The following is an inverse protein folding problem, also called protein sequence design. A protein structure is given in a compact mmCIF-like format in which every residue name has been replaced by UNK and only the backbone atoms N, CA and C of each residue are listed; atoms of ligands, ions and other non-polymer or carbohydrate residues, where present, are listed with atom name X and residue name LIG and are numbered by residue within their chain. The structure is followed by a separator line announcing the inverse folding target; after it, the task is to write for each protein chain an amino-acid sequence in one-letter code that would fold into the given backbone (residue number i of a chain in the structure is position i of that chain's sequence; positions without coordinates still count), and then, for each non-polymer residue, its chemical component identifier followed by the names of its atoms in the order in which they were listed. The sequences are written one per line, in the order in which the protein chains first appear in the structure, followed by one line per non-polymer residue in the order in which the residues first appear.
data_IF_952592905393
#
_entry.id   IF_952592905393
#
_cell.length_a   1.000
_cell.length_b   1.000
_cell.length_c   1.000
_cell.angle_alpha   90.00
_cell.angle_beta   90.00
_cell.angle_gamma   90.00
#
_symmetry.space_group_name_H-M   'P 1'
#
loop_
_entity.id
_entity.type
_entity.pdbx_description
1 polymer ?
#
# COMPACT_ATOMS: atom_id res chain seq x y z
N UNK A 1 -20.97 -4.61 41.83
CA UNK A 1 -20.66 -3.49 41.08
C UNK A 1 -19.21 -4.00 40.22
N UNK A 2 -19.17 -4.31 39.24
CA UNK A 2 -18.05 -5.08 38.60
C UNK A 2 -17.80 -3.78 37.35
N UNK A 3 -16.60 -3.05 37.49
CA UNK A 3 -16.14 -2.07 36.59
C UNK A 3 -14.91 -2.95 35.82
N UNK A 4 -15.41 -3.56 34.51
CA UNK A 4 -14.35 -4.46 33.68
C UNK A 4 -13.67 -3.06 33.07
N UNK A 5 -12.63 -3.55 33.16
CA UNK A 5 -11.61 -2.18 32.28
C UNK A 5 -11.61 -2.74 31.14
N UNK A 6 -12.31 -1.82 30.15
CA UNK A 6 -12.13 -1.75 28.52
C UNK A 6 -10.97 -1.55 28.05
N UNK A 7 -10.08 -2.66 27.92
CA UNK A 7 -8.41 -2.88 27.42
C UNK A 7 -8.69 -2.16 26.06
N UNK A 8 -7.93 -1.28 25.90
CA UNK A 8 -7.79 -0.45 24.77
C UNK A 8 -7.53 -1.47 23.70
N UNK A 9 -8.30 -1.70 22.86
CA UNK A 9 -8.30 -2.12 21.37
C UNK A 9 -6.62 -1.65 21.08
N UNK A 10 -5.59 -2.77 20.96
CA UNK A 10 -4.43 -2.78 20.72
C UNK A 10 -4.95 -3.11 19.36
N UNK A 11 -5.09 -1.94 18.33
CA UNK A 11 -4.74 -2.37 16.82
C UNK A 11 -3.72 -2.90 16.80
N UNK A 12 -3.54 -3.97 16.04
CA UNK A 12 -2.51 -4.98 15.41
C UNK A 12 -1.31 -4.11 14.99
N UNK A 13 -0.31 -4.57 15.58
CA UNK A 13 0.88 -3.36 15.07
C UNK A 13 1.00 -4.42 13.60
N UNK A 14 0.67 -3.56 12.39
CA UNK A 14 0.93 -4.34 11.16
C UNK A 14 2.13 -3.58 10.48
N UNK A 15 2.75 -4.54 10.46
CA UNK A 15 4.43 -4.58 9.86
C UNK A 15 4.28 -4.42 8.69
N UNK A 16 5.35 -3.63 8.15
CA UNK A 16 5.72 -2.87 7.02
C UNK A 16 5.38 -3.58 5.74
N UNK A 17 5.45 -5.26 5.62
CA UNK A 17 4.91 -5.61 4.76
C UNK A 17 3.33 -5.70 4.36
N UNK A 18 2.64 -5.90 5.57
CA UNK A 18 1.06 -5.83 5.31
C UNK A 18 0.51 -3.92 5.42
N UNK A 19 0.89 -3.44 5.58
CA UNK A 19 0.69 -2.24 5.20
C UNK A 19 1.24 -1.49 3.48
N UNK A 20 2.27 -2.22 2.85
CA UNK A 20 2.20 -2.46 1.86
C UNK A 20 0.87 -3.46 0.92
N UNK A 21 0.57 -4.61 1.01
CA UNK A 21 -0.62 -5.40 0.60
C UNK A 21 -2.05 -4.25 0.74
N UNK A 22 -2.13 -3.67 1.36
CA UNK A 22 -2.74 -2.32 1.91
C UNK A 22 -3.05 -1.67 0.54
N UNK A 23 -2.10 -0.81 0.72
CA UNK A 23 -1.70 -0.36 -0.25
C UNK A 23 -1.74 -0.48 -1.96
N UNK A 24 -0.88 -1.58 -1.94
CA UNK A 24 -0.67 -2.43 -3.10
C UNK A 24 -2.46 -2.56 -3.64
N UNK A 25 -3.67 -2.99 -2.86
CA UNK A 25 -5.02 -3.33 -3.33
C UNK A 25 -5.42 -1.61 -3.79
N UNK A 26 -5.02 -0.66 -2.97
CA UNK A 26 -5.41 0.75 -3.23
C UNK A 26 -4.79 1.17 -4.84
N UNK A 27 -3.72 0.82 -4.74
CA UNK A 27 -2.78 1.35 -6.06
C UNK A 27 -3.77 0.68 -7.05
N UNK A 28 -4.45 -0.98 -7.54
CA UNK A 28 -4.98 -1.03 -7.97
C UNK A 28 -6.32 -0.98 -8.69
N UNK A 29 -6.90 0.09 -7.22
CA UNK A 29 -8.15 0.62 -7.67
C UNK A 29 -7.80 2.41 -7.82
N UNK A 30 -6.94 3.04 -7.47
CA UNK A 30 -6.91 4.46 -7.56
C UNK A 30 -6.09 4.02 -8.87
N UNK A 31 -5.33 3.34 -9.54
CA UNK A 31 -4.70 3.69 -10.33
C UNK A 31 -3.32 4.24 -10.57
N UNK A 32 -2.99 5.00 -9.38
CA UNK A 32 -1.82 5.86 -9.17
C UNK A 32 -1.79 5.87 -7.32
N UNK A 33 -0.60 5.80 -6.81
CA UNK A 33 -0.43 6.15 -5.71
C UNK A 33 0.84 7.23 -5.47
N UNK A 34 1.27 8.12 -4.12
CA UNK A 34 2.20 8.83 -4.15
C UNK A 34 3.05 8.66 -3.13
N UNK A 35 3.82 8.68 -2.40
CA UNK A 35 4.42 8.94 -1.12
C UNK A 35 3.66 9.67 -0.11
N UNK A 36 3.23 10.69 -0.45
CA UNK A 36 2.04 11.15 0.21
C UNK A 36 0.84 10.48 0.62
N UNK A 37 0.42 9.72 -0.28
CA UNK A 37 -1.04 8.97 0.03
C UNK A 37 -0.54 7.84 1.20
N UNK A 38 1.22 7.49 1.44
CA UNK A 38 1.61 6.25 2.63
C UNK A 38 1.32 7.10 3.47
N UNK A 39 1.95 8.55 3.34
CA UNK A 39 1.96 9.20 4.81
C UNK A 39 0.87 9.26 5.56
N UNK A 40 -0.12 10.03 4.75
CA UNK A 40 -0.79 10.00 5.15
C UNK A 40 -2.10 8.96 5.76
N UNK A 41 -2.02 7.71 4.60
CA UNK A 41 -2.76 7.17 5.41
C UNK A 41 -2.37 5.96 6.41
N UNK A 42 -0.86 5.89 6.78
CA UNK A 42 -0.81 5.11 7.71
C UNK A 42 0.21 6.33 9.07
N UNK A 43 0.16 7.62 9.00
CA UNK A 43 0.03 8.39 10.14
C UNK A 43 2.06 8.12 9.96
N UNK A 44 2.70 7.60 9.15
CA UNK A 44 4.05 7.50 9.17
C UNK A 44 5.29 7.90 8.98
N UNK A 45 6.73 8.24 8.77
CA UNK A 45 7.89 9.03 8.73
C UNK A 45 7.67 8.57 7.22
N UNK A 46 8.31 9.78 6.19
CA UNK A 46 8.81 9.72 4.57
C UNK A 46 9.44 8.42 4.74
N UNK A 47 10.57 8.55 5.23
CA UNK A 47 11.64 6.92 5.55
C UNK A 47 10.74 5.55 5.53
N UNK A 48 9.79 5.90 6.45
CA UNK A 48 8.86 4.58 6.40
C UNK A 48 7.88 4.01 5.19
N UNK A 49 7.37 5.74 4.73
CA UNK A 49 6.68 5.41 3.41
C UNK A 49 7.33 5.18 2.59
N UNK A 50 8.78 5.51 2.43
CA UNK A 50 9.39 4.97 1.20
C UNK A 50 10.00 3.44 1.72
N UNK A 51 9.86 2.72 2.61
CA UNK A 51 10.08 1.35 2.70
C UNK A 51 8.98 0.93 1.96
N UNK A 52 7.69 1.49 2.54
CA UNK A 52 6.71 0.45 1.68
C UNK A 52 6.57 0.85 0.96
N UNK A 53 6.76 2.13 -0.09
CA UNK A 53 5.95 2.34 -1.41
C UNK A 53 7.30 1.14 -2.32
N UNK A 54 8.39 0.62 -1.55
CA UNK A 54 9.49 0.12 -2.04
C UNK A 54 8.60 -1.41 -2.15
N UNK A 55 7.79 -2.09 -1.25
CA UNK A 55 7.63 -3.29 -1.15
C UNK A 55 6.05 -3.04 -2.01
N UNK A 56 5.63 -2.24 -2.03
CA UNK A 56 4.35 -2.20 -2.98
C UNK A 56 4.83 -2.48 -4.62
N UNK A 57 5.83 -1.77 -4.81
CA UNK A 57 6.70 -2.21 -6.57
C UNK A 57 7.10 -3.43 -5.99
N UNK A 58 7.66 -3.95 -5.00
CA UNK A 58 8.13 -5.42 -5.54
C UNK A 58 6.85 -6.27 -5.44
N UNK A 59 5.68 -6.15 -4.76
CA UNK A 59 4.32 -6.56 -4.88
C UNK A 59 4.08 -6.70 -6.49
N UNK A 60 4.11 -5.14 -6.68
CA UNK A 60 3.49 -5.17 -8.42
C UNK A 60 4.42 -5.87 -9.49
N UNK A 61 5.60 -6.03 -9.37
CA UNK A 61 6.56 -6.84 -9.98
C UNK A 61 6.18 -8.27 -10.27
N UNK A 62 5.36 -8.95 -9.28
CA UNK A 62 5.09 -10.23 -8.76
C UNK A 62 3.63 -10.39 -9.32
N UNK A 63 2.61 -9.62 -9.76
CA UNK A 63 1.09 -9.37 -9.98
C UNK A 63 1.09 -10.07 -11.77
N UNK A 64 1.18 -11.27 -11.91
CA UNK A 64 0.50 -11.58 -13.34
C UNK A 64 -0.50 -10.98 -13.46
N UNK A 65 -1.73 -10.47 -13.18
CA UNK A 65 -2.64 -9.22 -13.73
C UNK A 65 -2.58 -7.94 -14.33
N UNK A 66 -0.96 -7.35 -14.04
CA UNK A 66 -0.31 -6.11 -14.09
C UNK A 66 1.12 -5.72 -14.31
N UNK A 67 1.34 -4.69 -13.89
CA UNK A 67 2.73 -4.02 -14.18
C UNK A 67 2.74 -2.71 -13.60
N UNK A 68 3.66 -2.64 -13.10
CA UNK A 68 3.86 -0.94 -12.09
C UNK A 68 4.76 -0.38 -12.97
N UNK A 69 4.40 1.06 -13.24
CA UNK A 69 5.28 2.04 -13.63
C UNK A 69 5.67 2.68 -12.14
N UNK A 70 7.12 3.12 -12.51
CA UNK A 70 7.61 4.33 -11.26
C UNK A 70 7.89 5.32 -11.93
N UNK A 71 7.76 6.57 -11.25
CA UNK A 71 8.16 7.85 -11.30
C UNK A 71 9.03 8.02 -10.04
N UNK A 72 10.42 8.74 -10.24
CA UNK A 72 11.45 8.72 -8.96
C UNK A 72 11.08 9.92 -8.49
N UNK A 73 10.28 11.10 -9.27
CA UNK A 73 10.49 12.90 -8.97
C UNK A 73 9.20 13.46 -9.31
N UNK A 74 8.04 13.57 -8.12
CA UNK A 74 7.68 13.11 -6.93
C UNK A 74 7.48 11.35 -6.99
N UNK A 75 8.20 10.82 -5.82
CA UNK A 75 8.21 9.16 -5.82
C UNK A 75 6.75 8.60 -5.70
N UNK A 76 6.15 8.20 -7.43
CA UNK A 76 4.94 7.64 -7.81
C UNK A 76 4.99 6.33 -8.11
N UNK A 77 3.65 5.80 -8.11
CA UNK A 77 3.63 4.32 -8.53
C UNK A 77 2.76 4.35 -9.63
N UNK A 78 2.58 3.99 -10.10
CA UNK A 78 1.08 4.19 -11.33
C UNK A 78 0.89 2.38 -11.63
N UNK A 79 -0.58 1.93 -11.20
CA UNK A 79 -0.67 0.47 -11.99
C UNK A 79 -1.28 0.38 -13.60
N UNK A 80 -0.70 -0.64 -14.26
CA UNK A 80 -0.84 -1.15 -15.43
C UNK A 80 -1.27 -2.16 -15.83
N UNK A 81 -2.85 -2.03 -15.57
CA UNK A 81 -3.51 -3.47 -15.84
C UNK A 81 -3.19 -4.09 -17.19
N UNK A 82 -2.44 -5.48 -17.17
CA UNK A 82 -2.54 -6.53 -18.30
C UNK A 82 -4.28 -6.52 -18.92
N UNK A 83 -4.08 -5.37 -20.19
CA UNK A 83 -5.46 -5.93 -20.96
C UNK A 83 -5.89 -6.71 -21.68
N UNK A 84 -5.07 -7.64 -21.72
CA UNK A 84 -5.40 -9.39 -21.77
C UNK A 84 -6.22 -10.62 -20.77
N UNK A 85 -6.70 -9.97 -19.71
CA UNK A 85 -7.48 -10.72 -18.77
C UNK A 85 -8.88 -10.44 -18.90
N UNK A 86 -9.50 -9.16 -19.23
CA UNK A 86 -10.67 -8.52 -19.04
C UNK A 86 -11.94 -9.55 -20.19
N UNK A 87 -11.17 -10.59 -21.04
CA UNK A 87 -12.50 -11.25 -21.70
C UNK A 87 -12.31 -12.52 -21.41
N UNK A 88 -12.33 -13.09 -20.43
CA UNK A 88 -12.88 -14.52 -20.14
C UNK A 88 -14.01 -14.52 -19.14
#
# INVERSE_FOLDING_TARGET
MNRRRIEGEKMPRQNTFHKAQIMYEILKKKGQITIEDIIFQFEVSPSTAYNIAKLVYMLCERDETGSCERQDYPLTLIWKPNRNGAQA
#
